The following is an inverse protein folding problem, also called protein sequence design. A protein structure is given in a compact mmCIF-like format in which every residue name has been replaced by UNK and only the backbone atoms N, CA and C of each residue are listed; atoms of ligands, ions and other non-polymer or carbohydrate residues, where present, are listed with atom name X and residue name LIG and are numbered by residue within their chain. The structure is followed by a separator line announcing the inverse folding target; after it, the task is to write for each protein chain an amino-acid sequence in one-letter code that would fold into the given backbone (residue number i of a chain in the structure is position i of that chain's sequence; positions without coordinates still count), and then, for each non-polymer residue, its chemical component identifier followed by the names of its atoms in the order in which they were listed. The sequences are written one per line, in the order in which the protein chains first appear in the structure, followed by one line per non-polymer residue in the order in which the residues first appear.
data_IF_258139745222
#
_entry.id   IF_258139745222
#
_cell.length_a   1.000
_cell.length_b   1.000
_cell.length_c   1.000
_cell.angle_alpha   90.00
_cell.angle_beta   90.00
_cell.angle_gamma   90.00
#
_symmetry.space_group_name_H-M   'P 1'
#
loop_
_entity.id
_entity.type
_entity.pdbx_description
1 polymer ?
#
# COMPACT_ATOMS: atom_id res chain seq x y z
N UNK A 1 -2.36 2.89 0.52
CA UNK A 1 -1.91 3.81 0.99
C UNK A 1 -2.34 4.71 1.83
N UNK A 2 -2.32 4.73 3.47
CA UNK A 2 -3.36 5.26 4.19
C UNK A 2 -2.33 5.94 5.35
N UNK A 3 -2.10 7.21 5.36
CA UNK A 3 -1.63 8.35 6.56
C UNK A 3 -2.66 8.17 7.81
N UNK A 4 -1.85 7.35 8.53
CA UNK A 4 -3.18 7.28 9.27
C UNK A 4 -2.70 8.40 10.80
N UNK A 5 -3.36 8.70 11.22
CA UNK A 5 -3.11 9.63 12.53
C UNK A 5 -3.96 9.31 13.89
N UNK A 6 -3.64 9.49 14.77
CA UNK A 6 -4.29 8.93 16.42
C UNK A 6 -4.66 10.33 17.02
N UNK A 7 -5.38 10.29 16.75
CA UNK A 7 -6.36 11.69 17.97
C UNK A 7 -6.91 11.51 19.39
N UNK A 8 -6.67 11.40 20.24
CA UNK A 8 -6.51 11.82 21.40
C UNK A 8 -7.14 13.22 21.95
N UNK A 9 -8.73 13.21 22.28
CA UNK A 9 -8.92 14.14 23.26
C UNK A 9 -9.10 13.89 24.70
N UNK A 10 -8.42 13.50 25.10
CA UNK A 10 -8.41 13.15 26.76
C UNK A 10 -9.45 11.70 27.42
N UNK A 11 -10.46 11.74 26.51
CA UNK A 11 -11.57 10.91 27.01
C UNK A 11 -12.01 9.63 26.07
N UNK A 12 -11.13 10.01 24.57
CA UNK A 12 -11.05 8.71 23.30
C UNK A 12 -9.85 9.03 22.88
N UNK A 13 -9.92 7.53 22.30
CA UNK A 13 -8.47 7.77 21.47
C UNK A 13 -9.45 7.30 19.92
N UNK A 14 -9.01 7.61 18.83
CA UNK A 14 -9.37 7.58 17.22
C UNK A 14 -8.73 7.76 16.62
N UNK A 15 -8.07 6.46 15.55
CA UNK A 15 -7.21 6.20 14.46
C UNK A 15 -7.72 6.59 13.40
N UNK A 16 -7.70 7.89 12.44
CA UNK A 16 -8.38 7.89 11.13
C UNK A 16 -7.25 8.38 10.50
N UNK A 17 -8.27 7.98 9.07
CA UNK A 17 -6.78 8.07 7.72
C UNK A 17 -6.59 9.92 7.15
N UNK A 18 -5.84 10.32 7.36
CA UNK A 18 -5.66 11.99 6.82
C UNK A 18 -5.82 11.94 4.92
N UNK A 19 -4.68 11.01 4.51
CA UNK A 19 -4.94 10.29 3.00
C UNK A 19 -4.90 9.08 2.58
N UNK A 20 -5.86 8.96 1.91
CA UNK A 20 -5.84 7.52 1.26
C UNK A 20 -5.59 7.49 0.18
N UNK A 21 -4.31 6.71 -0.65
CA UNK A 21 -4.19 6.74 -1.54
C UNK A 21 -4.32 5.16 -2.14
N UNK A 22 -5.00 4.84 -3.33
CA UNK A 22 -5.31 3.37 -3.84
C UNK A 22 -5.58 3.48 -5.55
N UNK A 23 -4.17 2.65 -5.80
CA UNK A 23 -3.31 2.17 -6.77
C UNK A 23 -4.13 1.13 -7.16
N UNK A 24 -4.96 1.12 -8.21
CA UNK A 24 -5.92 -0.38 -9.11
C UNK A 24 -4.36 -0.92 -10.07
N UNK A 25 -4.40 -1.73 -10.14
CA UNK A 25 -3.74 -2.41 -11.95
C UNK A 25 -4.16 -3.70 -12.53
N UNK A 26 -4.81 -3.84 -13.52
CA UNK A 26 -5.41 -4.33 -13.67
C UNK A 26 -3.96 -5.48 -14.83
N UNK A 27 -4.86 -6.66 -15.18
CA UNK A 27 -4.01 -7.72 -15.22
C UNK A 27 -3.25 -7.15 -17.30
N UNK A 28 -4.56 -6.19 -18.17
CA UNK A 28 -3.96 -5.93 -19.08
C UNK A 28 -3.15 -4.38 -19.40
N UNK A 29 -2.55 -4.24 -17.92
CA UNK A 29 -1.82 -2.90 -17.37
C UNK A 29 -2.86 -1.54 -17.26
N UNK A 30 -4.30 -1.97 -17.47
CA UNK A 30 -5.27 -0.74 -16.90
C UNK A 30 -4.86 -0.10 -15.67
N UNK A 31 -4.50 1.24 -14.98
CA UNK A 31 -4.74 1.71 -14.20
C UNK A 31 -5.62 2.41 -13.56
N UNK A 32 -6.14 2.53 -12.34
CA UNK A 32 -7.11 3.60 -11.55
C UNK A 32 -6.59 3.71 -10.34
N UNK A 33 -6.41 5.07 -10.03
CA UNK A 33 -5.45 5.72 -9.42
C UNK A 33 -6.60 6.85 -8.05
N UNK A 34 -6.89 6.68 -7.53
CA UNK A 34 -8.21 7.58 -6.26
C UNK A 34 -7.17 7.72 -5.38
N UNK A 35 -6.96 9.29 -4.61
CA UNK A 35 -6.69 9.63 -3.78
C UNK A 35 -8.06 10.15 -3.12
N UNK A 36 -7.90 10.10 -1.88
CA UNK A 36 -8.48 11.19 -0.49
C UNK A 36 -8.46 11.48 0.39
N UNK A 37 -8.50 12.85 0.40
CA UNK A 37 -7.53 13.99 1.52
C UNK A 37 -8.95 14.57 2.30
N UNK A 38 -8.36 14.13 3.70
CA UNK A 38 -9.56 14.33 4.84
C UNK A 38 -10.51 14.61 4.82
N UNK A 39 -10.96 13.26 3.84
CA UNK A 39 -12.48 12.40 3.53
C UNK A 39 -13.03 13.24 2.68
N UNK A 40 -12.41 13.77 1.28
CA UNK A 40 -12.17 14.38 0.60
C UNK A 40 -12.02 13.81 -0.78
N UNK A 41 -13.14 12.92 -1.74
CA UNK A 41 -11.91 12.14 -2.71
C UNK A 41 -11.48 13.30 -4.08
N UNK A 42 -10.82 13.00 -4.40
CA UNK A 42 -10.25 13.54 -5.74
C UNK A 42 -10.50 13.15 -6.83
N UNK A 43 -10.24 13.49 -7.86
CA UNK A 43 -10.46 13.42 -9.45
C UNK A 43 -9.71 11.92 -9.67
N UNK A 44 -10.32 11.03 -10.00
CA UNK A 44 -9.88 9.96 -10.61
C UNK A 44 -8.72 9.78 -11.27
N UNK A 45 -7.75 9.53 -11.57
CA UNK A 45 -6.35 9.57 -12.10
C UNK A 45 -6.53 8.26 -13.56
N UNK A 46 -6.95 7.91 -14.35
CA UNK A 46 -6.86 6.86 -15.14
C UNK A 46 -5.72 6.51 -16.04
N UNK A 47 -5.09 5.32 -16.13
CA UNK A 47 -3.81 5.92 -17.13
C UNK A 47 -3.45 3.93 -17.41
N UNK A 48 -2.47 3.91 -17.81
CA UNK A 48 -2.17 2.31 -18.88
C UNK A 48 -0.64 2.76 -18.15
N UNK A 49 0.06 1.10 -17.50
CA UNK A 49 1.58 1.42 -17.63
C UNK A 49 1.79 0.02 -18.46
N UNK A 50 3.05 0.74 -19.10
CA UNK A 50 3.40 -0.13 -19.54
C UNK A 50 4.14 -1.49 -19.39
N UNK A 51 4.07 -2.09 -20.46
CA UNK A 51 4.03 -3.62 -20.20
C UNK A 51 5.40 -4.52 -19.55
N UNK A 52 6.85 -3.33 -20.05
CA UNK A 52 8.16 -3.72 -19.14
C UNK A 52 8.00 -3.38 -17.65
N UNK A 53 7.43 -2.73 -17.23
CA UNK A 53 6.77 -2.23 -15.33
C UNK A 53 5.94 -3.02 -15.09
N UNK A 54 4.38 -3.68 -15.97
CA UNK A 54 3.96 -4.71 -15.70
C UNK A 54 4.64 -6.01 -15.30
N UNK A 55 5.35 -6.47 -16.59
CA UNK A 55 6.36 -7.62 -16.03
C UNK A 55 7.16 -7.30 -14.76
N UNK A 56 7.46 -6.64 -14.79
CA UNK A 56 8.37 -6.62 -13.47
C UNK A 56 7.87 -6.81 -12.23
N UNK A 57 7.08 -6.14 -12.15
CA UNK A 57 5.96 -6.14 -10.81
C UNK A 57 5.22 -7.59 -11.10
N UNK A 58 4.76 -8.42 -11.81
CA UNK A 58 4.23 -9.41 -12.11
C UNK A 58 5.35 -10.27 -11.16
N UNK A 59 6.43 -10.03 -12.27
CA UNK A 59 7.92 -10.97 -11.33
C UNK A 59 8.48 -10.62 -9.84
N UNK A 60 8.34 -9.70 -9.82
CA UNK A 60 8.30 -9.42 -8.07
C UNK A 60 7.64 -10.62 -7.17
N UNK A 61 5.95 -10.43 -7.88
CA UNK A 61 5.11 -10.93 -6.53
C UNK A 61 5.21 -12.66 -6.85
N UNK A 62 5.87 -12.95 -7.82
CA UNK A 62 5.56 -14.39 -8.01
C UNK A 62 6.72 -15.25 -7.83
N UNK A 63 7.81 -14.32 -7.73
CA UNK A 63 9.11 -15.21 -7.82
C UNK A 63 9.48 -14.96 -6.66
N UNK A 64 9.55 -14.43 -5.81
CA UNK A 64 10.17 -13.68 -4.52
C UNK A 64 9.58 -14.38 -3.32
N UNK A 65 8.77 -15.28 -3.26
CA UNK A 65 7.67 -15.33 -2.09
C UNK A 65 7.05 -14.21 -1.59
N UNK A 66 6.73 -13.50 -1.97
CA UNK A 66 5.74 -12.13 -1.56
C UNK A 66 4.44 -13.10 -1.14
N UNK A 67 3.79 -13.73 -1.90
CA UNK A 67 2.44 -14.40 -2.21
C UNK A 67 2.55 -15.52 -0.91
N UNK A 68 3.63 -15.86 -0.06
CA UNK A 68 3.92 -16.72 0.91
C UNK A 68 3.83 -15.48 2.30
N UNK A 69 3.63 -14.59 2.39
CA UNK A 69 3.56 -13.51 3.49
C UNK A 69 2.80 -13.85 4.00
N UNK A 70 2.21 -13.72 5.61
CA UNK A 70 1.06 -13.88 6.44
C UNK A 70 0.22 -12.72 6.49
N UNK A 71 -0.76 -12.63 5.95
CA UNK A 71 -1.55 -11.94 6.56
C UNK A 71 -1.91 -11.19 8.46
N UNK A 72 -1.80 -9.78 8.26
CA UNK A 72 -1.07 -9.66 10.03
C UNK A 72 0.00 -9.83 10.43
N UNK A 73 1.08 -9.78 9.88
CA UNK A 73 2.04 -10.32 10.70
C UNK A 73 2.71 -9.22 11.08
N UNK A 74 2.42 -8.10 11.08
CA UNK A 74 3.46 -6.43 11.46
C UNK A 74 2.08 -5.62 12.52
N UNK A 75 2.69 -5.76 13.83
CA UNK A 75 2.26 -4.75 14.57
C UNK A 75 2.76 -3.04 14.25
N UNK A 76 2.12 -2.79 14.87
CA UNK A 76 2.29 -1.16 15.14
C UNK A 76 2.98 -0.63 16.45
N UNK A 77 4.18 -0.21 17.12
CA UNK A 77 4.60 0.67 18.16
C UNK A 77 3.11 1.83 18.72
N UNK A 78 3.02 1.41 20.28
CA UNK A 78 1.84 2.24 20.78
C UNK A 78 2.16 3.44 21.11
N UNK A 79 3.50 3.86 21.04
CA UNK A 79 3.37 5.78 21.22
C UNK A 79 3.79 6.07 19.86
N UNK A 80 3.42 5.14 18.71
CA UNK A 80 3.38 6.18 17.79
C UNK A 80 1.98 6.57 17.29
N UNK A 81 2.00 7.82 16.69
CA UNK A 81 0.51 8.47 16.86
C UNK A 81 0.63 8.93 15.55
N UNK A 82 1.80 8.98 14.48
CA UNK A 82 1.71 9.61 13.02
C UNK A 82 2.13 8.73 12.49
N UNK A 83 1.63 7.78 11.24
CA UNK A 83 2.41 6.70 10.87
C UNK A 83 1.69 6.64 9.09
N UNK A 84 2.41 5.93 7.88
CA UNK A 84 2.06 5.43 6.82
C UNK A 84 1.20 3.73 7.14
N UNK A 85 0.01 3.28 6.91
CA UNK A 85 -0.18 1.81 6.58
C UNK A 85 -0.18 1.41 5.29
N UNK A 86 0.65 1.00 4.50
CA UNK A 86 0.86 0.20 3.48
C UNK A 86 0.00 -0.93 3.27
N UNK A 87 -0.66 -1.02 2.14
CA UNK A 87 -1.35 -2.82 2.02
C UNK A 87 -1.47 -2.97 0.23
N UNK A 88 -1.22 -3.98 0.36
CA UNK A 88 -1.15 -4.32 -1.11
C UNK A 88 -2.27 -5.92 -0.89
N UNK A 89 -3.08 -5.60 -2.01
CA UNK A 89 -4.05 -7.06 -2.62
C UNK A 89 -3.60 -7.48 -3.74
N UNK A 90 -3.15 -8.69 -3.57
CA UNK A 90 -3.11 -9.60 -4.97
C UNK A 90 -4.16 -10.83 -5.50
N UNK A 91 -5.02 -10.78 -6.70
CA UNK A 91 -5.29 -12.12 -7.38
C UNK A 91 -4.59 -12.84 -8.14
N UNK A 92 -4.04 -13.80 -7.84
CA UNK A 92 -3.29 -14.64 -8.71
C UNK A 92 -3.91 -16.14 -8.65
N UNK A 93 -3.83 -16.52 -9.88
CA UNK A 93 -4.86 -17.41 -10.40
C UNK A 93 -6.14 -17.97 -9.03
N UNK A 94 -6.65 -16.95 -9.45
CA UNK A 94 -7.99 -16.79 -8.62
C UNK A 94 -7.90 -17.13 -6.47
N UNK A 95 -6.86 -16.92 -6.53
CA UNK A 95 -6.39 -16.91 -5.44
C UNK A 95 -6.43 -15.59 -4.98
N UNK A 96 -7.19 -14.48 -4.04
CA UNK A 96 -6.62 -13.47 -3.12
C UNK A 96 -5.63 -13.64 -2.00
N UNK A 97 -4.62 -13.15 -2.04
CA UNK A 97 -3.83 -12.95 -0.53
C UNK A 97 -3.53 -11.60 -0.33
N UNK A 98 -3.94 -10.44 0.80
CA UNK A 98 -3.70 -9.16 0.96
C UNK A 98 -2.95 -8.89 1.98
N UNK A 99 -1.48 -8.48 2.19
CA UNK A 99 -0.65 -8.10 3.08
C UNK A 99 -1.11 -6.33 3.64
N UNK A 100 -0.74 -6.28 4.65
CA UNK A 100 -0.45 -5.00 5.32
C UNK A 100 0.90 -4.66 6.09
N UNK A 101 1.37 -4.11 5.96
CA UNK A 101 2.35 -3.56 6.97
C UNK A 101 2.69 -1.63 7.19
N UNK A 102 3.10 -1.18 8.40
CA UNK A 102 3.20 -0.17 8.57
C UNK A 102 4.60 0.68 7.92
N UNK A 103 5.20 1.72 7.77
CA UNK A 103 6.34 2.05 7.83
C UNK A 103 7.16 1.54 8.71
N UNK A 104 8.76 1.52 8.02
CA UNK A 104 9.08 0.40 9.12
C UNK A 104 9.83 1.64 10.38
N UNK A 105 9.50 2.93 10.44
CA UNK A 105 9.93 3.40 11.82
C UNK A 105 8.47 3.35 12.96
N UNK A 106 7.31 2.60 12.35
CA UNK A 106 6.57 2.48 13.14
C UNK A 106 6.21 1.17 13.56
N UNK A 107 7.33 0.27 13.90
CA UNK A 107 7.31 -1.13 14.15
C UNK A 107 8.70 -1.56 14.74
N UNK A 108 8.01 -2.21 15.37
CA UNK A 108 9.74 -3.03 15.74
C UNK A 108 10.07 -4.13 14.89
N UNK A 109 8.61 -4.87 14.62
CA UNK A 109 8.71 -6.01 13.33
C UNK A 109 9.42 -6.04 12.40
N UNK A 110 10.58 -7.15 12.02
CA UNK A 110 10.88 -7.34 11.02
C UNK A 110 10.22 -7.35 9.23
N UNK A 111 10.10 -6.01 8.54
CA UNK A 111 9.62 -6.39 7.73
C UNK A 111 10.61 -6.67 6.31
N UNK A 112 10.10 -7.59 5.33
CA UNK A 112 11.05 -8.98 4.56
C UNK A 112 11.46 -7.58 3.29
N UNK A 113 12.52 -7.54 3.03
CA UNK A 113 12.89 -6.60 1.61
C UNK A 113 12.07 -6.82 0.95
N UNK A 114 11.57 -7.82 0.73
CA UNK A 114 11.02 -7.69 -0.39
C UNK A 114 9.30 -7.11 -0.80
N UNK A 115 8.84 -7.02 0.11
CA UNK A 115 7.72 -5.95 0.78
C UNK A 115 8.11 -4.25 0.44
N UNK A 116 9.34 -4.13 0.86
CA UNK A 116 10.09 -2.80 0.42
C UNK A 116 10.03 -2.84 -0.73
N UNK A 117 10.41 -3.71 -1.35
CA UNK A 117 11.22 -3.71 -3.11
C UNK A 117 9.53 -3.52 -3.82
N UNK A 118 8.65 -3.77 -3.49
CA UNK A 118 7.10 -4.27 -4.13
C UNK A 118 6.77 -2.64 -4.08
N UNK A 119 6.57 -2.22 -2.80
CA UNK A 119 6.35 -0.87 -1.84
C UNK A 119 6.99 0.05 -3.10
N UNK A 120 8.06 0.00 -3.36
CA UNK A 120 9.06 0.75 -4.19
C UNK A 120 8.66 1.28 -5.31
N UNK A 121 8.26 0.21 -5.78
CA UNK A 121 7.96 -0.11 -7.71
C UNK A 121 6.69 0.23 -7.78
N UNK A 122 5.81 -0.21 -7.01
CA UNK A 122 4.12 0.64 -7.48
C UNK A 122 4.26 2.14 -6.33
N UNK A 123 5.22 2.87 -5.69
CA UNK A 123 5.40 4.06 -5.75
C UNK A 123 6.10 4.92 -6.88
N UNK A 124 6.93 4.26 -7.37
CA UNK A 124 7.72 5.07 -8.76
C UNK A 124 6.17 5.03 -9.52
N UNK A 125 4.97 4.10 -9.83
CA UNK A 125 4.17 3.95 -10.38
C UNK A 125 3.44 5.22 -10.28
N UNK A 126 2.90 5.33 -8.65
CA UNK A 126 1.96 6.78 -8.30
C UNK A 126 2.31 7.68 -8.56
N UNK A 127 3.96 7.93 -8.33
CA UNK A 127 4.57 9.59 -8.87
C UNK A 127 4.42 9.50 -9.81
N UNK A 128 4.48 8.96 -11.34
CA UNK A 128 4.51 9.16 -12.46
C UNK A 128 3.21 9.70 -13.08
N UNK A 129 2.10 8.89 -12.83
CA UNK A 129 0.84 9.41 -12.38
C UNK A 129 0.30 10.37 -12.11
N UNK A 130 1.16 10.78 -10.62
CA UNK A 130 0.55 11.79 -10.47
C UNK A 130 1.38 13.21 -10.56
N UNK A 131 2.12 13.38 -11.10
CA UNK A 131 3.32 14.31 -12.16
C UNK A 131 2.10 14.66 -12.98
#
# INVERSE_FOLDING_TARGET
KHQLKKISNGIAERTGSQKTEILLIKNDGEIKYTITEKGYPQPDIQSKIDEKKLNKIKALIKETGFIAIEPNSFSVLENVTDYQKSSVKITLNGRVNQIHWPESNATSDFIPPIITMVESELDKIMSEISE
#
